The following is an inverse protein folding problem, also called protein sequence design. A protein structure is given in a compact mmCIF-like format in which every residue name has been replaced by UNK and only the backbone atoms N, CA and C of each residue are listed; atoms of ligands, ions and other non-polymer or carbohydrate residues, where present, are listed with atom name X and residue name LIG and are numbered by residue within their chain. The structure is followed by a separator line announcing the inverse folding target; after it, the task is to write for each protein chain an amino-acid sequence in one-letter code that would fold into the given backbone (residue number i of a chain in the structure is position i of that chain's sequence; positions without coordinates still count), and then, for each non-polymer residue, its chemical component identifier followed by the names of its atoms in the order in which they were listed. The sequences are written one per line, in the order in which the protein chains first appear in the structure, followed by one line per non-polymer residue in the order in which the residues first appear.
data_IF_488875970188
#
_entry.id   IF_488875970188
#
_cell.length_a   1.000
_cell.length_b   1.000
_cell.length_c   1.000
_cell.angle_alpha   90.00
_cell.angle_beta   90.00
_cell.angle_gamma   90.00
#
_symmetry.space_group_name_H-M   'P 1'
#
loop_
_entity.id
_entity.type
_entity.pdbx_description
1 polymer ?
#
# COMPACT_ATOMS: atom_id res chain seq x y z
N UNK A 1 -21.52 -16.47 -5.29
CA UNK A 1 -20.15 -16.32 -5.64
C UNK A 1 -19.30 -15.29 -6.21
N UNK A 2 -21.08 -15.35 -6.91
CA UNK A 2 -20.51 -13.47 -7.99
C UNK A 2 -20.49 -12.63 -7.41
N UNK A 3 -20.73 -12.28 -6.15
CA UNK A 3 -20.70 -10.94 -5.49
C UNK A 3 -19.31 -11.41 -4.02
N UNK A 4 -18.32 -11.91 -4.42
CA UNK A 4 -17.00 -12.54 -3.75
C UNK A 4 -16.23 -10.93 -3.31
N UNK A 5 -15.90 -10.99 -4.25
CA UNK A 5 -15.17 -9.66 -4.77
C UNK A 5 -16.01 -8.28 -4.86
N UNK A 6 -17.24 -8.05 -4.42
CA UNK A 6 -18.03 -7.09 -4.76
C UNK A 6 -17.64 -5.90 -3.80
N UNK A 7 -17.41 -4.64 -4.49
CA UNK A 7 -17.35 -3.63 -2.61
C UNK A 7 -18.95 -2.88 -3.33
N UNK A 8 -19.37 -3.15 -4.08
CA UNK A 8 -21.02 -2.52 -4.02
C UNK A 8 -21.20 -1.98 -2.84
N UNK A 9 -21.73 -0.90 -2.03
CA UNK A 9 -21.99 0.45 -1.68
C UNK A 9 -21.07 0.49 -0.23
N UNK A 10 -19.80 -0.33 -0.47
CA UNK A 10 -19.09 0.76 -0.04
C UNK A 10 -17.72 2.00 -0.34
N UNK A 11 -17.49 2.29 0.88
CA UNK A 11 -17.02 3.58 1.03
C UNK A 11 -15.19 3.60 0.92
N UNK A 12 -14.77 3.79 0.58
CA UNK A 12 -13.17 3.81 0.51
C UNK A 12 -12.28 4.97 0.48
N UNK A 13 -11.47 5.82 1.25
CA UNK A 13 -10.21 6.34 1.41
C UNK A 13 -9.07 5.68 1.09
N UNK A 14 -8.30 6.43 -0.01
CA UNK A 14 -6.95 6.23 -0.53
C UNK A 14 -6.03 7.33 -0.23
N UNK A 15 -5.00 7.20 1.11
CA UNK A 15 -3.90 8.30 0.84
C UNK A 15 -2.83 8.12 -0.18
N UNK A 16 -2.47 9.16 -0.65
CA UNK A 16 -1.59 9.21 -2.01
C UNK A 16 -2.19 8.48 -3.39
N UNK A 17 -3.84 8.75 -3.28
CA UNK A 17 -4.60 7.98 -4.42
C UNK A 17 -4.15 8.84 -5.99
N UNK A 18 -3.54 9.59 -6.27
CA UNK A 18 -3.41 10.65 -6.97
C UNK A 18 -2.32 10.27 -8.46
N UNK A 19 -1.64 9.43 -7.90
CA UNK A 19 -0.25 8.60 -8.60
C UNK A 19 -0.06 7.21 -8.29
N UNK A 20 0.81 6.39 -8.71
CA UNK A 20 1.51 5.64 -8.65
C UNK A 20 -0.16 4.20 -7.96
N UNK A 21 0.89 3.57 -6.98
CA UNK A 21 -0.17 2.17 -6.33
C UNK A 21 -1.11 2.66 -5.89
N UNK A 22 -1.40 4.24 -5.40
CA UNK A 22 -2.65 4.30 -4.17
C UNK A 22 -3.96 4.55 -5.39
N UNK A 23 -3.34 5.26 -6.69
CA UNK A 23 -4.45 5.34 -8.08
C UNK A 23 -4.88 3.91 -8.24
N UNK A 24 -3.81 3.09 -8.95
CA UNK A 24 -3.98 1.81 -8.97
C UNK A 24 -5.16 1.57 -7.92
N UNK A 25 -4.88 1.34 -7.21
CA UNK A 25 -6.35 0.57 -5.96
C UNK A 25 -7.12 1.21 -5.88
N UNK A 26 -7.30 2.78 -5.97
CA UNK A 26 -8.50 3.74 -6.17
C UNK A 26 -9.32 3.17 -7.13
N UNK A 27 -8.58 3.11 -8.84
CA UNK A 27 -9.22 2.30 -9.77
C UNK A 27 -9.68 1.27 -9.66
N UNK A 28 -8.97 -0.15 -9.13
CA UNK A 28 -9.74 -1.15 -8.64
C UNK A 28 -10.99 -0.81 -7.94
N UNK A 29 -10.73 0.01 -7.30
CA UNK A 29 -11.93 -0.11 -6.32
C UNK A 29 -13.50 0.60 -6.69
N UNK A 30 -13.48 1.35 -8.11
CA UNK A 30 -14.04 2.27 -8.25
C UNK A 30 -14.80 0.66 -9.41
N UNK A 31 -14.00 0.39 -10.43
CA UNK A 31 -14.20 -0.99 -11.07
C UNK A 31 -15.08 -2.29 -10.39
N UNK A 32 -14.68 -2.34 -9.27
CA UNK A 32 -15.79 -3.07 -8.61
C UNK A 32 -16.74 -2.47 -7.32
N UNK A 33 -16.92 -1.59 -7.53
CA UNK A 33 -18.36 -0.58 -7.12
C UNK A 33 -18.31 0.38 -5.62
N UNK A 34 -16.62 0.04 -5.63
CA UNK A 34 -17.01 1.33 -4.10
C UNK A 34 -16.80 2.77 -4.59
N UNK A 35 -17.37 3.42 -3.54
CA UNK A 35 -17.40 4.95 -3.63
C UNK A 35 -15.98 5.35 -3.15
N UNK A 36 -14.78 6.23 -3.70
CA UNK A 36 -13.71 6.49 -3.40
C UNK A 36 -13.30 7.71 -3.09
N UNK A 37 -12.62 8.17 -2.37
CA UNK A 37 -12.15 9.46 -1.51
C UNK A 37 -10.94 9.08 -1.78
N UNK A 38 -9.83 9.80 -2.55
CA UNK A 38 -8.24 10.33 -2.99
C UNK A 38 -7.48 11.40 -2.16
N UNK A 39 -6.75 10.82 -1.77
CA UNK A 39 -6.27 12.37 -0.71
C UNK A 39 -4.70 12.16 -1.21
N UNK A 40 -4.16 13.62 -1.62
CA UNK A 40 -2.82 14.03 -1.84
C UNK A 40 -2.57 15.47 -1.66
N UNK A 41 -1.42 16.01 -1.36
CA UNK A 41 -0.96 17.57 -1.39
C UNK A 41 -1.11 17.60 -2.25
N UNK A 42 -0.77 17.72 -3.55
CA UNK A 42 -0.69 18.33 -4.86
C UNK A 42 -1.94 18.67 -5.60
N UNK A 43 -2.70 19.25 -4.92
CA UNK A 43 -4.06 19.95 -5.69
C UNK A 43 -4.55 19.77 -7.14
N UNK A 44 -2.91 19.70 -8.02
CA UNK A 44 -3.40 19.86 -9.45
C UNK A 44 -3.55 18.60 -9.94
N UNK A 45 -2.44 17.72 -9.14
CA UNK A 45 -2.30 16.22 -9.84
C UNK A 45 -3.65 15.19 -9.13
N UNK A 46 -3.78 16.06 -7.88
CA UNK A 46 -4.94 15.41 -7.40
C UNK A 46 -6.31 15.34 -8.02
N UNK A 47 -6.80 16.58 -8.36
CA UNK A 47 -8.14 16.89 -9.45
C UNK A 47 -8.32 16.09 -10.75
N UNK A 48 -6.85 16.37 -11.80
CA UNK A 48 -6.55 15.52 -12.62
C UNK A 48 -7.01 14.12 -12.61
N UNK A 49 -6.03 13.57 -11.42
CA UNK A 49 -6.49 12.21 -11.36
C UNK A 49 -7.79 11.98 -10.62
N UNK A 50 -8.88 12.60 -10.07
CA UNK A 50 -10.12 12.46 -10.15
C UNK A 50 -10.70 12.73 -10.77
N UNK A 51 -10.97 13.49 -11.77
CA UNK A 51 -11.74 13.36 -13.18
C UNK A 51 -11.62 12.23 -13.71
N UNK A 52 -10.02 12.01 -14.09
CA UNK A 52 -10.21 10.98 -14.93
C UNK A 52 -10.67 9.63 -14.15
N UNK A 53 -10.80 9.07 -12.90
CA UNK A 53 -11.37 8.12 -12.08
C UNK A 53 -13.05 8.21 -12.67
N UNK A 54 -13.31 9.27 -12.41
CA UNK A 54 -14.73 9.92 -11.66
C UNK A 54 -15.49 9.07 -13.39
N UNK A 55 -15.22 8.60 -14.15
CA UNK A 55 -15.54 8.70 -15.32
C UNK A 55 -15.67 6.71 -15.36
N UNK A 56 -15.12 5.94 -14.23
CA UNK A 56 -14.99 4.58 -13.84
C UNK A 56 -16.59 4.92 -12.83
N UNK A 57 -16.38 5.45 -11.86
CA UNK A 57 -17.08 5.98 -10.61
C UNK A 57 -17.43 6.33 -9.86
N UNK A 58 -18.34 6.55 -8.48
CA UNK A 58 -18.02 7.65 -7.89
C UNK A 58 -16.63 8.14 -7.19
N UNK A 59 -15.93 9.29 -7.04
CA UNK A 59 -14.94 9.26 -6.99
C UNK A 59 -14.86 10.93 -6.50
N UNK A 60 -14.39 10.70 -5.61
CA UNK A 60 -14.46 12.68 -4.95
C UNK A 60 -12.58 12.36 -4.22
N UNK A 61 -12.34 13.83 -4.21
CA UNK A 61 -10.31 14.00 -3.53
C UNK A 61 -11.02 15.49 -2.86
N UNK A 62 -9.65 14.91 -1.84
CA UNK A 62 -9.52 15.74 -0.40
C UNK A 62 -7.87 16.21 -0.42
N UNK A 63 -7.85 17.71 -0.68
CA UNK A 63 -6.49 17.74 -0.27
C UNK A 63 -6.10 17.97 1.13
N UNK A 64 -4.89 16.81 1.00
CA UNK A 64 -4.29 16.98 2.33
C UNK A 64 -3.20 17.15 3.00
N UNK A 65 -2.65 16.93 3.90
CA UNK A 65 -0.73 16.51 4.24
C UNK A 65 -1.10 15.83 5.52
N UNK A 66 -1.25 14.49 5.07
CA UNK A 66 -1.30 13.37 6.09
C UNK A 66 -0.15 13.03 6.81
N UNK A 67 1.35 14.23 6.37
CA UNK A 67 2.44 13.51 7.17
C UNK A 67 2.47 14.45 8.86
N UNK A 68 1.22 15.24 9.15
CA UNK A 68 1.23 16.24 10.08
C UNK A 68 -0.47 15.03 10.44
N UNK A 69 -0.38 15.45 12.33
CA UNK A 69 -1.61 15.04 12.76
C UNK A 69 -2.28 16.25 12.75
N UNK A 70 -2.23 17.22 12.18
CA UNK A 70 -3.37 18.53 12.19
C UNK A 70 -4.05 18.35 10.63
N UNK A 71 -3.01 18.32 9.75
CA UNK A 71 -3.60 17.52 8.38
C UNK A 71 -4.38 16.44 8.02
N UNK A 72 -4.08 15.53 8.86
CA UNK A 72 -5.21 14.30 9.21
C UNK A 72 -6.06 15.02 9.74
N UNK A 73 -6.35 15.70 11.06
CA UNK A 73 -7.73 15.81 11.46
C UNK A 73 -8.73 16.87 10.47
N UNK A 74 -7.38 17.91 9.84
CA UNK A 74 -8.67 18.84 8.98
C UNK A 74 -9.13 18.05 7.79
N UNK A 75 -8.67 16.92 7.58
CA UNK A 75 -8.85 16.00 6.41
C UNK A 75 -10.31 14.88 6.43
N UNK A 76 -9.96 14.92 8.10
CA UNK A 76 -11.50 13.98 8.64
C UNK A 76 -12.60 14.21 8.96
N UNK A 77 -12.22 16.15 9.31
CA UNK A 77 -13.30 17.13 8.89
C UNK A 77 -14.35 17.46 7.89
N UNK A 78 -13.40 17.38 6.42
CA UNK A 78 -13.74 17.32 4.86
C UNK A 78 -14.53 16.27 4.94
N UNK A 79 -13.92 15.24 4.71
CA UNK A 79 -14.74 13.68 4.79
C UNK A 79 -16.24 14.04 5.62
N UNK A 80 -15.75 14.27 6.60
CA UNK A 80 -17.28 14.23 7.79
C UNK A 80 -18.42 15.07 7.23
N UNK A 81 -18.39 15.34 6.25
CA UNK A 81 -19.41 16.97 5.57
C UNK A 81 -19.95 15.84 4.97
N UNK A 82 -19.91 14.71 3.98
CA UNK A 82 -20.12 14.20 2.97
C UNK A 82 -20.54 12.42 3.36
N UNK A 83 -19.31 11.98 4.45
CA UNK A 83 -19.89 10.19 4.84
C UNK A 83 -19.80 10.75 6.54
N UNK A 84 -20.70 9.47 6.70
CA UNK A 84 -20.57 9.59 8.53
C UNK A 84 -19.77 7.76 8.56
N UNK A 85 -19.43 7.30 7.82
CA UNK A 85 -19.31 5.88 7.84
C UNK A 85 -17.86 5.76 7.08
N UNK A 86 -17.00 4.80 7.20
CA UNK A 86 -15.69 4.59 6.14
C UNK A 86 -15.29 2.78 6.19
N UNK A 87 -15.59 2.02 5.61
CA UNK A 87 -15.28 0.80 5.23
C UNK A 87 -14.44 0.18 4.83
N UNK A 88 -13.40 1.28 4.20
CA UNK A 88 -11.94 0.98 3.71
C UNK A 88 -10.94 2.27 3.99
N UNK A 89 -10.19 1.96 4.44
CA UNK A 89 -8.92 2.76 4.72
C UNK A 89 -7.66 2.43 4.15
N UNK A 90 -7.14 2.66 2.83
CA UNK A 90 -5.56 2.60 2.62
C UNK A 90 -5.22 3.74 2.66
N UNK A 91 -3.74 3.29 3.83
CA UNK A 91 -2.88 3.96 4.25
C UNK A 91 -2.04 3.78 3.27
N UNK A 92 -1.71 4.40 2.06
CA UNK A 92 -0.51 4.62 1.05
C UNK A 92 0.13 5.14 0.89
N UNK A 93 0.20 6.77 1.29
CA UNK A 93 0.63 7.81 1.48
C UNK A 93 2.47 7.57 1.71
N UNK A 94 3.68 7.78 0.88
CA UNK A 94 4.82 7.48 1.34
C UNK A 94 5.81 8.24 0.37
N UNK A 95 7.05 8.60 1.00
CA UNK A 95 8.36 8.86 0.48
C UNK A 95 9.26 7.88 0.76
N UNK A 96 10.50 8.02 0.28
CA UNK A 96 11.83 7.41 0.02
C UNK A 96 12.76 8.25 0.75
N UNK A 97 13.79 7.97 1.13
CA UNK A 97 14.95 8.63 1.35
C UNK A 97 16.08 9.04 0.18
N UNK A 98 15.86 8.14 -0.30
CA UNK A 98 16.53 7.24 -1.87
C UNK A 98 17.90 6.24 -1.48
N UNK A 99 19.16 6.48 -2.55
CA UNK A 99 20.14 6.11 -2.22
C UNK A 99 21.07 7.12 -1.78
N UNK A 100 21.37 6.31 -0.31
CA UNK A 100 22.32 7.43 0.26
C UNK A 100 23.50 6.96 1.39
N UNK A 101 24.75 7.57 1.40
CA UNK A 101 25.22 6.75 2.43
C UNK A 101 24.97 6.79 3.50
N UNK A 102 25.57 6.04 5.10
CA UNK A 102 24.79 6.10 6.16
C UNK A 102 25.02 7.85 6.41
N UNK A 103 26.39 8.37 6.30
CA UNK A 103 26.69 9.90 6.66
C UNK A 103 25.72 11.11 6.20
N UNK A 104 25.14 10.65 5.12
CA UNK A 104 24.39 11.84 4.20
C UNK A 104 22.66 11.58 5.03
N UNK A 105 22.79 10.63 5.82
CA UNK A 105 21.25 10.75 6.70
C UNK A 105 20.85 12.10 7.54
N UNK A 106 20.24 13.10 7.13
CA UNK A 106 19.69 13.85 7.99
C UNK A 106 18.81 13.54 9.05
N UNK A 107 18.94 14.08 10.05
CA UNK A 107 17.82 13.62 11.07
C UNK A 107 16.72 14.22 10.52
N UNK A 108 16.34 14.96 9.67
CA UNK A 108 15.21 16.13 9.05
C UNK A 108 14.92 14.78 8.23
N UNK A 109 15.63 14.19 7.15
CA UNK A 109 15.49 13.31 6.49
C UNK A 109 14.85 11.95 6.64
N UNK A 110 15.31 11.97 7.76
CA UNK A 110 14.87 10.33 8.74
C UNK A 110 13.48 10.67 9.42
N UNK A 111 13.26 12.05 9.61
CA UNK A 111 11.64 12.61 10.33
C UNK A 111 10.73 12.30 9.75
N UNK A 112 11.53 13.26 8.39
CA UNK A 112 10.30 13.14 7.70
C UNK A 112 9.55 11.70 7.04
N UNK A 113 10.66 10.90 6.48
CA UNK A 113 10.29 9.15 6.01
C UNK A 113 9.44 8.30 7.40
N UNK A 114 9.70 8.85 8.49
CA UNK A 114 9.09 8.02 9.36
C UNK A 114 7.36 9.05 9.52
N UNK A 115 7.34 10.39 9.56
CA UNK A 115 6.39 11.13 9.85
C UNK A 115 5.39 10.31 9.20
N UNK A 116 5.81 10.58 8.04
CA UNK A 116 4.59 10.16 6.69
C UNK A 116 4.36 8.42 6.41
N UNK A 117 5.99 7.93 6.21
CA UNK A 117 5.39 6.35 5.77
C UNK A 117 4.98 5.25 7.60
N UNK A 118 5.37 5.90 8.31
CA UNK A 118 5.23 5.30 9.83
C UNK A 118 4.08 5.86 10.98
N UNK A 119 4.16 6.94 11.34
CA UNK A 119 3.77 8.13 11.96
C UNK A 119 2.04 7.89 11.50
N UNK A 120 1.93 8.75 10.58
CA UNK A 120 0.86 8.94 9.80
C UNK A 120 -0.36 7.80 9.95
N UNK A 121 0.32 6.62 9.46
CA UNK A 121 -0.74 5.38 9.45
C UNK A 121 -1.18 5.54 10.81
N UNK A 122 -0.84 5.19 11.55
CA UNK A 122 -1.25 5.25 12.93
C UNK A 122 -2.32 6.25 13.28
N UNK A 123 -1.79 7.47 13.25
CA UNK A 123 -2.77 8.77 13.64
C UNK A 123 -3.98 8.49 12.86
N UNK A 124 -4.07 8.04 11.06
CA UNK A 124 -4.62 7.69 10.11
C UNK A 124 -6.14 7.06 11.08
N UNK A 125 -5.61 5.82 11.01
CA UNK A 125 -6.18 4.56 11.41
C UNK A 125 -7.15 5.41 13.55
N UNK A 126 -6.49 6.05 13.97
CA UNK A 126 -6.76 6.27 15.40
C UNK A 126 -8.38 7.67 15.40
N UNK A 127 -8.10 8.00 13.65
CA UNK A 127 -8.51 9.51 13.68
C UNK A 127 -9.89 9.33 12.78
N UNK A 128 -9.65 7.99 12.22
CA UNK A 128 -11.16 7.90 11.44
C UNK A 128 -11.40 6.11 11.48
N UNK A 129 -10.96 6.00 13.48
CA UNK A 129 -12.02 4.77 14.11
C UNK A 129 -13.34 5.20 14.34
N UNK A 130 -13.59 6.23 14.70
CA UNK A 130 -14.88 6.72 14.77
C UNK A 130 -15.96 6.03 13.52
N UNK A 131 -15.72 6.52 12.30
CA UNK A 131 -16.48 6.34 11.22
C UNK A 131 -15.74 4.77 10.73
N UNK A 132 -14.99 3.95 11.24
CA UNK A 132 -14.41 2.68 10.74
C UNK A 132 -15.71 1.85 11.82
N UNK A 133 -16.22 2.13 12.82
CA UNK A 133 -17.20 1.57 13.50
C UNK A 133 -18.27 1.41 13.08
N UNK A 134 -19.13 2.54 12.53
CA UNK A 134 -20.25 2.47 12.15
C UNK A 134 -20.61 1.29 11.48
N UNK A 135 -20.56 0.87 10.67
CA UNK A 135 -20.85 -0.32 9.95
C UNK A 135 -19.83 -1.49 10.50
N UNK A 136 -19.39 -1.57 11.28
CA UNK A 136 -18.39 -2.40 11.21
C UNK A 136 -19.60 -3.99 11.83
N UNK A 137 -18.73 -4.91 11.59
CA UNK A 137 -19.40 -6.19 12.43
C UNK A 137 -18.62 -7.29 11.88
N UNK A 138 -18.62 -8.33 12.59
CA UNK A 138 -17.92 -9.87 12.36
C UNK A 138 -18.14 -10.15 11.13
N UNK A 139 -19.35 -9.83 10.62
CA UNK A 139 -19.94 -10.41 9.15
C UNK A 139 -19.73 -9.51 7.86
N UNK A 140 -19.56 -7.92 8.68
CA UNK A 140 -19.25 -7.37 7.26
C UNK A 140 -18.15 -6.39 8.08
N UNK A 141 -16.88 -6.56 8.19
CA UNK A 141 -15.52 -5.78 8.99
C UNK A 141 -15.24 -4.55 7.80
N UNK A 142 -15.03 -3.95 8.69
CA UNK A 142 -13.78 -2.45 7.95
C UNK A 142 -13.05 -3.15 7.93
N UNK A 143 -12.32 -2.40 6.59
CA UNK A 143 -11.24 -2.84 6.30
C UNK A 143 -10.00 -2.05 6.16
N UNK A 144 -9.00 -2.02 6.79
CA UNK A 144 -7.78 -0.81 7.10
C UNK A 144 -6.88 -1.85 6.46
N UNK A 145 -6.15 -1.17 5.02
CA UNK A 145 -4.80 -1.93 4.01
C UNK A 145 -3.75 -0.60 4.24
N UNK A 146 -2.49 -1.08 4.83
CA UNK A 146 -1.28 -0.35 5.00
C UNK A 146 -0.29 -0.97 3.67
N UNK A 147 -0.02 -0.02 3.12
CA UNK A 147 1.07 -0.45 2.49
C UNK A 147 2.68 -0.01 2.75
N UNK A 148 3.23 -1.01 2.73
CA UNK A 148 4.54 -1.39 2.62
C UNK A 148 5.16 -1.43 1.74
N UNK A 149 6.51 -1.98 1.98
CA UNK A 149 7.71 -2.64 0.80
C UNK A 149 7.71 -4.08 0.92
N UNK A 150 8.56 -4.56 0.10
CA UNK A 150 9.81 -5.74 0.44
C UNK A 150 10.55 -5.34 0.98
N UNK A 151 11.21 -3.93 0.92
CA UNK A 151 12.19 -3.81 1.93
C UNK A 151 11.94 -3.67 3.34
N UNK A 152 10.66 -3.97 3.50
CA UNK A 152 9.81 -4.41 5.40
C UNK A 152 10.10 -5.39 5.29
N UNK A 153 10.26 -6.38 4.59
CA UNK A 153 10.34 -7.93 4.59
C UNK A 153 11.20 -8.54 4.86
N UNK A 154 12.43 -7.80 5.08
CA UNK A 154 13.88 -8.61 5.17
C UNK A 154 14.31 -8.61 4.05
N UNK A 155 14.03 -8.21 2.72
CA UNK A 155 14.74 -7.81 1.55
C UNK A 155 15.65 -7.07 1.78
N UNK A 156 17.14 -7.26 1.83
CA UNK A 156 18.08 -5.77 1.71
C UNK A 156 18.82 -5.81 0.20
N UNK A 157 17.63 -4.71 0.57
CA UNK A 157 17.83 -3.24 -0.75
C UNK A 157 19.25 -2.89 -1.07
N UNK A 158 20.16 -3.04 -2.09
CA UNK A 158 21.56 -2.74 -2.41
C UNK A 158 21.63 -1.00 -2.63
N UNK A 159 20.68 -0.75 -2.78
CA UNK A 159 19.96 0.78 -2.54
C UNK A 159 20.52 1.62 -1.41
N UNK A 160 20.55 1.14 0.20
CA UNK A 160 20.53 1.36 1.37
C UNK A 160 19.46 2.87 1.59
N UNK A 161 18.73 2.44 1.69
CA UNK A 161 17.21 2.61 1.87
C UNK A 161 17.01 3.46 3.66
N UNK A 162 17.99 3.65 4.44
CA UNK A 162 17.41 3.03 5.93
C UNK A 162 16.47 3.76 6.30
N UNK A 163 15.76 5.26 6.21
CA UNK A 163 14.80 5.38 6.92
C UNK A 163 13.53 4.75 6.39
N UNK A 164 13.86 4.30 5.12
CA UNK A 164 12.46 3.89 4.26
C UNK A 164 12.46 2.25 4.54
N UNK A 165 13.78 1.49 4.34
CA UNK A 165 13.16 0.28 5.20
C UNK A 165 12.68 0.10 6.44
N UNK A 166 12.98 0.62 7.28
CA UNK A 166 13.11 0.78 9.11
C UNK A 166 11.51 0.87 9.07
N UNK A 167 11.05 2.73 8.38
CA UNK A 167 9.70 2.56 8.36
C UNK A 167 8.76 1.31 7.79
N UNK A 168 9.27 0.52 6.51
CA UNK A 168 8.14 -0.29 6.51
C UNK A 168 8.22 -1.51 6.74
N UNK A 169 9.49 -1.65 7.48
CA UNK A 169 9.00 -3.35 8.57
C UNK A 169 8.46 -2.70 9.74
N UNK A 170 8.74 -1.25 10.32
CA UNK A 170 7.80 -0.37 11.09
C UNK A 170 6.09 -1.16 10.91
N UNK A 171 5.41 -0.97 9.74
CA UNK A 171 4.13 -0.62 9.36
C UNK A 171 3.92 -2.39 9.42
N UNK A 172 4.47 -3.21 9.03
CA UNK A 172 4.10 -4.34 8.73
C UNK A 172 4.20 -4.89 10.33
N UNK A 173 4.94 -4.87 11.32
CA UNK A 173 4.41 -4.88 12.77
C UNK A 173 3.36 -3.83 13.11
N UNK A 174 3.01 -2.82 13.25
CA UNK A 174 1.87 -2.31 13.23
C UNK A 174 0.64 -2.47 12.97
N UNK A 175 0.63 -3.32 11.77
CA UNK A 175 -0.21 -3.88 11.35
C UNK A 175 -0.91 -5.37 11.93
N UNK A 176 0.06 -5.65 12.62
CA UNK A 176 -0.27 -6.71 13.35
C UNK A 176 -0.72 -6.62 14.37
N UNK A 177 0.05 -5.42 15.07
CA UNK A 177 -0.54 -5.07 16.62
C UNK A 177 -2.32 -4.47 16.36
N UNK A 178 -2.14 -3.60 15.37
CA UNK A 178 -3.46 -3.20 15.36
C UNK A 178 -4.70 -3.91 14.57
N UNK A 179 -4.08 -5.08 13.58
CA UNK A 179 -4.89 -6.65 13.33
C UNK A 179 -5.54 -7.18 14.81
N UNK A 180 -4.48 -7.15 15.78
CA UNK A 180 -5.24 -8.47 16.90
C UNK A 180 -5.99 -7.06 17.95
N UNK A 181 -5.69 -5.76 18.01
CA UNK A 181 -6.37 -5.42 19.14
C UNK A 181 -7.59 -4.73 18.45
N UNK A 182 -7.93 -4.29 16.83
CA UNK A 182 -9.59 -3.99 16.22
C UNK A 182 -9.74 -5.13 15.88
N UNK A 183 -9.43 -6.21 15.59
CA UNK A 183 -10.15 -7.33 15.29
C UNK A 183 -11.65 -8.04 16.08
N UNK A 184 -11.56 -7.47 17.45
CA UNK A 184 -12.73 -7.57 18.49
C UNK A 184 -13.78 -6.80 18.28
N UNK A 185 -13.75 -5.49 17.21
CA UNK A 185 -14.43 -4.43 17.07
C UNK A 185 -14.98 -4.45 15.24
N UNK A 186 -14.81 -5.91 15.15
CA UNK A 186 -14.63 -5.81 13.29
C UNK A 186 -14.62 -5.01 12.36
N UNK A 187 -13.05 -5.06 13.05
CA UNK A 187 -11.75 -3.52 11.93
C UNK A 187 -11.17 -4.61 11.79
N UNK A 188 -10.33 -5.00 10.57
CA UNK A 188 -10.07 -5.84 10.25
C UNK A 188 -8.55 -5.10 9.70
N UNK A 189 -7.48 -5.32 9.94
CA UNK A 189 -6.13 -4.73 9.44
C UNK A 189 -5.12 -5.00 8.75
N UNK A 190 -4.52 -5.08 7.92
CA UNK A 190 -3.76 -5.93 6.99
C UNK A 190 -2.48 -5.18 5.89
N UNK A 191 -1.57 -5.83 6.00
CA UNK A 191 -0.96 -5.26 4.84
C UNK A 191 -0.12 -5.64 3.51
N UNK A 192 -0.11 -5.14 2.88
CA UNK A 192 0.44 -5.55 1.27
C UNK A 192 1.93 -4.82 1.53
N UNK A 193 2.67 -5.45 1.09
CA UNK A 193 4.26 -5.23 0.60
C UNK A 193 4.42 -5.55 -0.91
N UNK A 194 4.60 -4.60 -1.71
CA UNK A 194 4.84 -4.39 -3.08
C UNK A 194 5.97 -4.91 -3.29
N UNK A 195 6.58 -5.48 -4.42
CA UNK A 195 7.63 -5.18 -4.88
C UNK A 195 8.14 -3.78 -5.96
N UNK A 196 8.68 -4.44 -7.28
CA UNK A 196 8.74 -3.15 -8.34
C UNK A 196 7.57 -3.03 -9.37
N UNK A 197 6.86 -1.69 -9.08
CA UNK A 197 5.46 -1.29 -9.88
C UNK A 197 6.43 -0.14 -10.20
N UNK A 198 5.79 0.24 -11.60
CA UNK A 198 6.29 1.48 -12.72
C UNK A 198 5.71 2.73 -11.77
N UNK A 199 6.25 3.42 -10.74
CA UNK A 199 5.46 4.48 -10.52
C UNK A 199 7.04 5.45 -9.82
N UNK A 200 5.78 7.29 -9.44
CA UNK A 200 7.29 8.19 -9.66
C UNK A 200 8.53 7.44 -8.14
N UNK A 201 8.32 7.01 -7.83
CA UNK A 201 8.93 6.51 -6.40
C UNK A 201 9.72 5.53 -6.70
N UNK A 202 9.31 4.48 -7.83
CA UNK A 202 10.32 3.68 -8.37
C UNK A 202 10.54 4.08 -9.71
N UNK A 203 11.18 5.33 -10.33
CA UNK A 203 11.62 5.33 -11.17
C UNK A 203 12.67 4.57 -12.07
N UNK A 204 13.14 3.57 -11.35
CA UNK A 204 14.19 2.39 -12.11
C UNK A 204 12.65 1.32 -12.65
N UNK A 205 12.03 1.05 -11.82
CA UNK A 205 11.10 -0.28 -12.87
C UNK A 205 10.24 1.24 -13.58
N UNK A 206 9.89 1.68 -13.44
CA UNK A 206 9.14 2.54 -14.57
C UNK A 206 10.02 2.82 -15.79
N UNK A 207 11.36 3.48 -15.84
CA UNK A 207 12.33 3.63 -17.18
C UNK A 207 12.97 3.18 -17.42
N UNK A 208 13.63 1.83 -16.42
CA UNK A 208 14.26 0.52 -16.63
C UNK A 208 13.72 -1.08 -16.89
N UNK A 209 12.52 -0.57 -17.07
CA UNK A 209 11.73 -1.71 -16.57
C UNK A 209 12.01 -3.12 -17.53
N UNK A 210 12.94 -3.20 -19.19
CA UNK A 210 13.44 -4.55 -18.85
C UNK A 210 14.67 -4.73 -18.38
N UNK A 211 15.17 -4.12 -18.12
CA UNK A 211 16.65 -4.86 -16.81
C UNK A 211 16.26 -4.88 -15.79
N UNK A 212 14.75 -4.22 -14.98
CA UNK A 212 14.47 -4.87 -13.78
C UNK A 212 13.83 -6.01 -14.38
N UNK A 213 12.84 -6.51 -14.85
CA UNK A 213 12.22 -7.79 -14.95
C UNK A 213 13.38 -9.01 -14.86
N UNK A 214 14.82 -8.94 -15.09
CA UNK A 214 15.68 -9.99 -15.24
C UNK A 214 16.22 -10.43 -14.02
N UNK A 215 15.89 -9.02 -12.73
CA UNK A 215 16.37 -9.36 -11.82
C UNK A 215 14.65 -10.35 -10.96
N UNK A 216 13.61 -9.68 -11.44
CA UNK A 216 12.82 -10.76 -10.69
C UNK A 216 12.34 -11.93 -11.31
N UNK A 217 12.37 -12.87 -10.38
CA UNK A 217 12.09 -14.41 -10.73
C UNK A 217 10.86 -14.76 -11.66
N UNK A 218 9.53 -13.90 -11.26
CA UNK A 218 8.58 -13.83 -12.71
C UNK A 218 9.01 -13.19 -13.81
N UNK A 219 10.21 -12.78 -14.07
CA UNK A 219 10.30 -12.35 -15.07
C UNK A 219 9.35 -10.97 -16.26
N UNK A 220 8.52 -9.96 -14.67
CA UNK A 220 8.25 -8.90 -15.20
C UNK A 220 8.30 -8.11 -13.99
N UNK A 221 7.58 -6.71 -13.82
CA UNK A 221 7.10 -6.12 -12.88
C UNK A 221 5.83 -6.05 -12.46
N UNK A 222 5.40 -5.95 -11.48
CA UNK A 222 4.24 -6.07 -11.44
C UNK A 222 3.29 -4.47 -12.23
N UNK A 223 2.01 -4.73 -12.28
CA UNK A 223 0.80 -4.24 -12.95
C UNK A 223 -0.21 -3.82 -12.02
N UNK A 224 -1.29 -3.25 -12.32
CA UNK A 224 -2.78 -2.43 -11.47
C UNK A 224 -3.87 -3.79 -11.03
N UNK A 225 -3.47 -4.60 -11.97
CA UNK A 225 -4.37 -6.10 -11.32
C UNK A 225 -3.78 -6.89 -9.94
N UNK A 226 -2.13 -6.94 -10.31
CA UNK A 226 -1.97 -7.43 -8.98
C UNK A 226 -1.64 -6.67 -8.15
N UNK A 227 -1.88 -5.23 -8.09
CA UNK A 227 -1.69 -4.61 -6.51
C UNK A 227 -3.49 -4.52 -6.25
N UNK A 228 -4.00 -4.09 -7.43
CA UNK A 228 -5.29 -3.62 -7.10
C UNK A 228 -6.36 -4.90 -6.27
N UNK A 229 -5.69 -6.00 -7.34
CA UNK A 229 -6.51 -7.41 -7.19
C UNK A 229 -6.63 -7.74 -5.69
N UNK A 230 -5.54 -8.04 -5.34
CA UNK A 230 -4.61 -7.94 -3.68
C UNK A 230 -5.87 -6.90 -2.80
N UNK A 231 -5.67 -6.00 -3.04
CA UNK A 231 -6.35 -4.90 -2.38
C UNK A 231 -7.89 -4.96 -2.19
N UNK A 232 -8.51 -5.73 -3.30
CA UNK A 232 -10.07 -5.78 -3.38
C UNK A 232 -10.17 -7.01 -2.91
N UNK A 233 -9.25 -7.73 -2.82
CA UNK A 233 -9.21 -9.35 -2.18
C UNK A 233 -9.42 -8.87 -0.43
N UNK A 234 -8.74 -8.33 0.00
CA UNK A 234 -8.59 -7.79 1.28
C UNK A 234 -9.69 -6.68 1.54
N UNK A 235 -10.32 -5.89 0.84
CA UNK A 235 -11.64 -5.41 1.21
C UNK A 235 -12.62 -5.66 0.87
N UNK A 236 -12.94 -7.06 0.52
CA UNK A 236 -14.09 -7.40 -0.07
C UNK A 236 -14.40 -8.98 0.83
N UNK A 237 -15.29 -9.55 0.91
CA UNK A 237 -16.36 -10.52 1.03
C UNK A 237 -14.71 -12.04 1.71
N UNK A 238 -14.23 -12.15 0.37
CA UNK A 238 -13.21 -13.04 -0.02
C UNK A 238 -12.44 -12.54 0.80
N UNK A 239 -11.84 -11.59 1.61
CA UNK A 239 -10.62 -10.84 2.39
C UNK A 239 -11.17 -11.33 4.05
N UNK A 240 -12.49 -11.59 4.27
CA UNK A 240 -13.31 -11.24 5.64
C UNK A 240 -12.64 -12.02 6.47
N UNK A 241 -11.34 -12.67 7.00
CA UNK A 241 -10.97 -13.58 7.38
C UNK A 241 -9.80 -13.91 7.65
N UNK A 242 -9.48 -12.25 7.31
CA UNK A 242 -7.69 -11.85 7.49
C UNK A 242 -7.86 -10.87 7.90
N UNK A 243 -7.27 -10.42 9.05
CA UNK A 243 -6.27 -9.94 9.73
C UNK A 243 -5.11 -9.70 10.34
N UNK A 244 -3.85 -8.83 10.16
CA UNK A 244 -2.80 -8.97 10.97
C UNK A 244 -1.64 -9.45 10.16
N UNK A 245 -2.48 -9.88 8.62
CA UNK A 245 -1.17 -10.58 7.41
C UNK A 245 -0.88 -9.50 7.23
N UNK A 246 0.33 -9.47 6.75
CA UNK A 246 1.28 -8.96 5.30
C UNK A 246 1.32 -10.51 3.92
N UNK A 247 1.00 -9.34 3.13
CA UNK A 247 0.73 -10.27 1.80
C UNK A 247 2.07 -9.14 1.07
N UNK A 248 2.70 -10.01 0.53
CA UNK A 248 3.95 -9.70 -0.28
C UNK A 248 3.46 -10.09 -1.93
N UNK A 249 3.46 -8.77 -2.48
CA UNK A 249 3.20 -8.50 -4.13
C UNK A 249 4.69 -8.65 -4.94
N UNK A 250 4.86 -9.48 -5.03
CA UNK A 250 6.71 -9.16 -5.50
C UNK A 250 7.25 -10.11 -6.72
N UNK A 251 6.34 -10.84 -7.45
CA UNK A 251 7.05 -11.97 -8.51
C UNK A 251 8.18 -12.55 -7.76
N UNK A 252 8.38 -13.20 -6.33
CA UNK A 252 9.29 -13.99 -5.82
C UNK A 252 10.30 -13.24 -5.54
N UNK A 253 10.69 -11.99 -5.54
CA UNK A 253 11.43 -11.22 -5.40
C UNK A 253 12.59 -11.03 -4.00
N UNK A 254 11.99 -10.74 -3.16
CA UNK A 254 11.72 -11.16 -1.70
C UNK A 254 12.18 -12.15 -1.40
N UNK A 255 11.72 -13.69 -1.49
CA UNK A 255 12.29 -14.60 -1.66
C UNK A 255 13.26 -15.61 -2.55
N UNK A 256 13.99 -14.58 -3.05
CA UNK A 256 14.89 -15.04 -4.09
C UNK A 256 16.07 -15.38 -3.40
N UNK A 257 16.67 -16.73 -3.45
CA UNK A 257 17.73 -17.50 -2.67
C UNK A 257 18.91 -16.79 -3.22
N UNK A 258 20.40 -17.41 -2.88
CA UNK A 258 21.38 -17.60 -3.68
C UNK A 258 21.41 -17.60 -5.60
N UNK A 259 21.56 -17.14 -6.23
CA UNK A 259 21.15 -16.97 -7.48
C UNK A 259 21.92 -18.19 -8.01
N UNK A 260 21.05 -19.53 -8.70
CA UNK A 260 21.51 -20.55 -9.56
C UNK A 260 22.69 -20.49 -10.03
N UNK A 261 23.15 -19.61 -11.08
CA UNK A 261 24.52 -19.21 -11.60
C UNK A 261 25.85 -19.53 -10.72
N UNK A 262 25.70 -18.88 -9.32
CA UNK A 262 26.39 -19.15 -8.20
C UNK A 262 26.84 -20.91 -7.93
N UNK A 263 25.82 -21.22 -7.87
CA UNK A 263 25.94 -22.71 -7.43
C UNK A 263 26.03 -23.35 -8.94
N UNK A 264 25.71 -23.02 -9.69
CA UNK A 264 26.39 -23.71 -11.80
C UNK A 264 27.69 -23.65 -11.35
N UNK A 265 28.86 -22.51 -10.55
CA UNK A 265 30.28 -22.36 -10.75
C UNK A 265 30.63 -23.22 -9.78
N UNK A 266 29.77 -23.73 -8.51
CA UNK A 266 30.54 -24.08 -7.92
C UNK A 266 29.91 -25.51 -7.52
N UNK A 267 29.27 -26.13 -8.24
CA UNK A 267 28.63 -27.72 -8.62
C UNK A 267 27.91 -27.45 -9.69
N UNK A 268 28.70 -27.66 -10.83
CA UNK A 268 28.19 -27.69 -12.09
C UNK A 268 27.52 -28.57 -12.72
N UNK A 269 27.28 -30.12 -11.81
CA UNK A 269 26.83 -31.00 -11.83
C UNK A 269 25.24 -31.04 -11.42
N UNK A 270 24.92 -30.02 -10.16
CA UNK A 270 23.53 -30.35 -9.83
C UNK A 270 22.62 -29.03 -10.39
N UNK A 271 23.27 -28.35 -11.39
CA UNK A 271 22.60 -26.80 -12.35
C UNK A 271 21.97 -28.01 -13.36
N UNK A 272 21.91 -29.05 -13.69
CA UNK A 272 21.80 -29.77 -14.80
C UNK A 272 20.09 -29.72 -15.01
N UNK A 273 19.13 -28.92 -13.97
CA UNK A 273 17.85 -28.70 -14.06
C UNK A 273 17.78 -27.63 -15.66
N UNK A 274 17.84 -28.11 -17.10
CA UNK A 274 17.31 -27.71 -18.04
C UNK A 274 15.77 -27.84 -18.14
N UNK A 275 15.32 -26.77 -17.72
CA UNK A 275 13.37 -26.59 -18.55
C UNK A 275 13.36 -25.37 -18.89
#
# INVERSE_FOLDING_TARGET
MKDLFSLEGKTALVTGGSTGIGAMIAEGFLHFGANVYIVARREDVLRKKQEELAKIGPCRSIVADVSTVAGIKMMAEAYSEHEESLHILVNNAGISDGRREIEEVTEELWDDVMDLNMKSIFFMIRTFLPYLRVDASPETPSNVINIASIDGCGKLNTAYNYAYGASKAGVIQLGRLLGDSLAWEGIHVNTISPGDFPTDLNKAARDNTDEMKKSIPAKRIGEMDNIAGTAIFLASKAGNYNTGSNIVVDGGESVRGIQRSFFAKLWPDWVKLDR
#
